data_IF_756414121700
#
_entry.id   IF_756414121700
#
_cell.length_a   1.000
_cell.length_b   1.000
_cell.length_c   1.000
_cell.angle_alpha   90.00
_cell.angle_beta   90.00
_cell.angle_gamma   90.00
#
_symmetry.space_group_name_H-M   'P 1'
#
loop_
_entity.id
_entity.type
_entity.pdbx_description
1 polymer ?
#
# COMPACT_ATOMS: atom_id res chain seq x y z
N UNK A 1 14.55 12.54 -10.21
CA UNK A 1 15.44 13.14 -9.27
C UNK A 1 16.73 13.41 -9.80
N UNK A 2 18.05 12.55 -9.59
CA UNK A 2 19.28 12.82 -10.48
C UNK A 2 19.21 13.86 -11.54
N UNK A 3 18.69 13.24 -12.56
CA UNK A 3 18.32 14.38 -13.35
C UNK A 3 17.86 15.62 -13.57
N UNK A 4 16.58 15.78 -12.44
CA UNK A 4 15.96 16.63 -12.25
C UNK A 4 17.35 17.95 -11.77
N UNK A 5 18.58 17.40 -10.43
CA UNK A 5 19.27 18.19 -9.68
C UNK A 5 20.16 19.17 -10.37
N UNK A 6 20.56 19.13 -11.88
CA UNK A 6 21.16 19.68 -12.43
C UNK A 6 20.24 20.96 -12.99
N UNK A 7 19.16 21.00 -12.67
CA UNK A 7 17.84 22.16 -12.86
C UNK A 7 17.94 23.06 -11.29
N UNK A 8 18.19 22.30 -10.52
CA UNK A 8 17.88 23.25 -9.01
C UNK A 8 16.60 22.57 -8.66
N UNK A 9 15.79 21.88 -9.35
CA UNK A 9 14.61 21.34 -8.92
C UNK A 9 14.47 19.51 -7.71
N UNK A 10 14.22 20.16 -6.94
CA UNK A 10 13.97 19.03 -5.72
C UNK A 10 12.85 17.74 -5.64
N UNK A 11 13.18 16.96 -5.90
CA UNK A 11 12.13 15.82 -5.97
C UNK A 11 11.76 15.14 -4.99
N UNK A 12 10.75 14.60 -4.11
CA UNK A 12 10.23 14.27 -2.89
C UNK A 12 9.22 13.07 -3.43
N UNK A 13 9.21 12.10 -2.93
CA UNK A 13 8.29 10.63 -2.54
C UNK A 13 7.71 10.87 -1.35
N UNK A 14 6.29 10.73 -2.17
CA UNK A 14 5.45 10.79 -0.54
C UNK A 14 4.90 9.53 -0.89
N UNK A 15 4.81 8.39 0.21
CA UNK A 15 4.92 6.64 0.27
C UNK A 15 3.78 6.51 1.33
N UNK A 16 2.74 6.58 1.15
CA UNK A 16 1.49 6.20 2.32
C UNK A 16 1.36 4.98 2.21
N UNK A 17 0.95 4.71 3.42
CA UNK A 17 0.63 3.11 3.73
C UNK A 17 -0.93 3.07 3.48
N UNK A 18 -1.43 2.18 4.08
CA UNK A 18 -2.80 2.05 3.99
C UNK A 18 -3.41 3.06 4.54
N UNK A 19 -4.54 3.88 4.24
CA UNK A 19 -5.00 5.02 4.38
C UNK A 19 -6.56 4.64 4.04
N UNK A 20 -7.48 5.22 5.11
CA UNK A 20 -9.30 5.32 4.59
C UNK A 20 -9.43 6.05 3.77
N UNK A 21 -9.30 5.62 2.48
CA UNK A 21 -9.86 6.50 1.15
C UNK A 21 -10.80 5.55 0.50
N UNK A 22 -11.37 6.43 -0.35
CA UNK A 22 -12.29 5.92 -1.66
C UNK A 22 -11.45 4.63 -2.39
N UNK A 23 -10.24 4.90 -2.32
CA UNK A 23 -9.29 3.10 -2.55
C UNK A 23 -9.35 1.98 -2.02
N UNK A 24 -9.66 2.01 -0.73
CA UNK A 24 -9.36 1.66 0.07
C UNK A 24 -10.84 0.97 0.68
N UNK A 25 -11.67 1.07 -0.15
CA UNK A 25 -12.97 0.72 0.19
C UNK A 25 -13.26 -1.15 0.18
N UNK A 26 -13.36 -1.58 1.26
CA UNK A 26 -13.44 -3.06 1.55
C UNK A 26 -14.75 -3.61 0.38
N UNK A 27 -15.52 -2.80 0.25
CA UNK A 27 -16.71 -3.24 0.09
C UNK A 27 -16.77 -3.19 -1.56
N UNK A 28 -16.33 -2.15 -1.89
CA UNK A 28 -15.84 -1.65 -3.51
C UNK A 28 -14.77 -2.92 -4.14
N UNK A 29 -13.82 -3.31 -2.87
CA UNK A 29 -12.51 -3.79 -3.72
C UNK A 29 -13.18 -5.72 -3.55
N UNK A 30 -13.70 -6.09 -2.98
CA UNK A 30 -14.41 -7.33 -2.72
C UNK A 30 -15.53 -7.49 -3.95
N UNK A 31 -16.46 -6.48 -4.41
CA UNK A 31 -16.73 -7.00 -5.57
C UNK A 31 -16.05 -6.97 -6.55
N UNK A 32 -15.01 -5.69 -7.23
CA UNK A 32 -14.38 -5.92 -8.26
C UNK A 32 -13.44 -7.18 -8.20
N UNK A 33 -12.75 -8.11 -7.06
CA UNK A 33 -12.68 -9.03 -6.88
C UNK A 33 -13.55 -10.66 -7.48
N UNK A 34 -14.77 -10.00 -6.67
CA UNK A 34 -15.72 -10.91 -7.04
C UNK A 34 -15.86 -11.52 -8.56
N UNK A 35 -15.97 -10.18 -9.23
CA UNK A 35 -16.14 -10.36 -10.88
C UNK A 35 -15.37 -10.72 -11.35
N UNK A 36 -13.62 -10.85 -11.15
CA UNK A 36 -12.57 -10.88 -11.92
C UNK A 36 -12.82 -12.54 -11.71
N UNK A 37 -13.20 -12.97 -9.92
CA UNK A 37 -12.57 -14.82 -9.91
C UNK A 37 -14.32 -15.27 -10.59
N UNK A 38 -15.06 -14.58 -10.84
CA UNK A 38 -16.25 -15.10 -11.67
C UNK A 38 -15.72 -14.76 -12.86
N UNK A 39 -14.95 -14.39 -13.82
CA UNK A 39 -14.73 -14.27 -15.59
C UNK A 39 -13.37 -15.21 -15.53
N UNK A 40 -12.74 -15.84 -14.40
CA UNK A 40 -11.20 -16.39 -14.51
C UNK A 40 -11.52 -17.84 -15.45
N UNK A 41 -11.05 -18.60 -16.28
CA UNK A 41 -11.26 -19.99 -16.59
C UNK A 41 -11.56 -21.06 -15.28
N UNK A 42 -11.69 -22.26 -15.86
CA UNK A 42 -12.14 -23.34 -14.68
C UNK A 42 -11.02 -23.82 -14.31
N UNK A 43 -9.90 -23.78 -15.81
CA UNK A 43 -8.52 -24.17 -15.21
C UNK A 43 -7.56 -23.27 -14.34
N UNK A 44 -7.70 -21.97 -14.40
CA UNK A 44 -7.06 -21.36 -13.40
C UNK A 44 -7.68 -21.05 -11.94
N UNK A 45 -9.07 -21.34 -11.80
CA UNK A 45 -10.18 -21.28 -10.24
C UNK A 45 -9.47 -22.69 -10.21
N UNK A 46 -9.36 -24.04 -10.51
CA UNK A 46 -9.01 -24.84 -9.88
C UNK A 46 -7.50 -24.46 -9.43
N UNK A 47 -6.84 -23.82 -10.40
CA UNK A 47 -5.18 -23.72 -9.88
C UNK A 47 -4.81 -23.05 -8.49
N UNK A 48 -5.77 -21.69 -8.04
CA UNK A 48 -5.90 -21.10 -7.01
C UNK A 48 -6.85 -21.84 -6.08
N UNK A 49 -7.59 -22.96 -6.42
CA UNK A 49 -8.67 -23.77 -5.40
C UNK A 49 -9.54 -23.09 -5.20
N UNK A 50 -10.83 -23.44 -4.64
CA UNK A 50 -11.95 -23.33 -4.74
C UNK A 50 -12.03 -22.10 -3.57
N UNK A 51 -11.58 -22.77 -2.60
CA UNK A 51 -11.19 -22.04 -0.92
C UNK A 51 -10.99 -20.32 -1.14
N UNK A 52 -9.65 -20.39 -2.01
CA UNK A 52 -8.88 -19.20 -2.44
C UNK A 52 -9.53 -17.87 -2.13
N UNK A 53 -10.86 -17.93 -2.55
CA UNK A 53 -11.07 -16.31 -2.74
C UNK A 53 -11.55 -15.68 -1.38
N UNK A 54 -12.50 -16.57 -0.64
CA UNK A 54 -12.64 -16.45 0.55
C UNK A 54 -11.25 -16.39 1.82
N UNK A 55 -10.31 -17.55 1.49
CA UNK A 55 -9.35 -17.36 2.54
C UNK A 55 -8.79 -15.70 2.34
N UNK A 56 -8.27 -15.35 0.96
CA UNK A 56 -7.81 -14.34 0.80
C UNK A 56 -8.64 -13.17 1.17
N UNK A 57 -9.92 -13.17 0.74
CA UNK A 57 -11.00 -12.11 1.27
C UNK A 57 -11.03 -12.00 3.00
N UNK A 58 -10.80 -13.28 3.69
CA UNK A 58 -10.85 -13.09 4.89
C UNK A 58 -9.37 -12.47 5.64
N UNK A 59 -8.16 -13.00 4.84
CA UNK A 59 -7.02 -12.54 5.40
C UNK A 59 -6.64 -10.50 5.43
N UNK A 60 -7.07 -10.86 3.62
CA UNK A 60 -7.46 -9.07 3.53
C UNK A 60 -8.07 -8.22 4.57
N UNK A 61 -8.87 -8.60 4.83
CA UNK A 61 -10.03 -7.75 6.11
C UNK A 61 -9.42 -7.78 6.72
N UNK A 62 -8.68 -9.14 7.38
CA UNK A 62 -7.58 -8.88 8.98
C UNK A 62 -6.34 -7.83 8.79
N UNK A 63 -6.11 -8.12 7.79
CA UNK A 63 -4.91 -7.15 7.37
C UNK A 63 -5.40 -5.84 7.51
N UNK A 64 -6.34 -5.45 7.04
CA UNK A 64 -7.07 -3.78 6.88
C UNK A 64 -7.20 -3.46 8.02
N UNK A 65 -8.26 -3.96 9.00
CA UNK A 65 -8.57 -4.02 10.31
C UNK A 65 -7.10 -3.60 11.30
N UNK A 66 -5.79 -4.16 10.67
CA UNK A 66 -4.51 -4.33 11.47
C UNK A 66 -4.12 -2.67 11.34
N UNK A 67 -4.06 -2.47 10.01
CA UNK A 67 -3.17 -1.60 9.30
C UNK A 67 -4.11 -0.36 8.78
N UNK A 68 -5.03 -0.38 8.49
CA UNK A 68 -6.03 0.85 8.10
C UNK A 68 -5.44 2.22 9.18
N UNK A 69 -4.72 3.13 8.36
CA UNK A 69 -4.42 4.54 9.31
C UNK A 69 -5.86 4.95 8.52
N UNK A 70 -7.00 5.70 10.14
CA UNK A 70 -8.41 6.52 9.51
C UNK A 70 -8.01 7.92 9.02
N UNK A 71 -7.10 8.24 9.82
CA UNK A 71 -6.43 10.06 9.82
C UNK A 71 -5.65 10.38 8.47
N UNK A 72 -6.22 10.85 7.49
CA UNK A 72 -5.32 11.31 6.13
C UNK A 72 -4.28 12.29 6.36
N UNK A 73 -4.45 13.16 8.14
CA UNK A 73 -3.77 14.56 8.09
C UNK A 73 -2.71 14.12 7.77
N UNK A 74 -1.64 13.04 8.52
CA UNK A 74 -0.23 12.94 8.00
C UNK A 74 0.46 13.10 6.61
N UNK A 75 -0.48 12.68 5.68
CA UNK A 75 -0.11 12.10 4.16
C UNK A 75 -0.12 14.07 3.79
N UNK A 76 -1.09 14.81 4.59
CA UNK A 76 -1.39 16.12 3.89
C UNK A 76 -0.25 17.05 4.47
N UNK A 77 0.21 16.73 5.82
CA UNK A 77 1.29 17.42 6.52
C UNK A 77 2.61 16.77 5.90
N UNK A 78 2.80 15.53 5.25
CA UNK A 78 4.31 15.48 4.50
C UNK A 78 4.28 16.18 3.24
N UNK A 79 2.90 16.39 2.37
CA UNK A 79 2.85 16.87 1.13
C UNK A 79 3.21 18.56 1.72
N UNK A 80 2.49 19.15 2.97
CA UNK A 80 2.87 20.48 2.98
C UNK A 80 4.55 20.99 3.71
N UNK A 81 4.91 19.94 4.40
CA UNK A 81 6.17 19.75 4.46
C UNK A 81 7.64 19.93 3.28
N UNK A 82 7.27 19.19 2.05
CA UNK A 82 7.75 19.18 1.10
C UNK A 82 7.73 19.68 0.26
N UNK A 83 6.94 20.82 -0.30
CA UNK A 83 6.45 21.91 -0.30
C UNK A 83 7.43 23.17 0.14
N UNK A 84 6.68 23.56 1.35
CA UNK A 84 7.11 24.71 2.22
C UNK A 84 8.69 24.41 3.06
N UNK A 85 9.18 23.30 2.94
CA UNK A 85 10.78 23.20 3.93
C UNK A 85 11.84 23.78 3.12
N UNK A 86 12.65 24.65 3.50
CA UNK A 86 13.99 24.58 2.80
C UNK A 86 14.92 23.03 2.80
N UNK A 87 14.62 22.41 3.12
CA UNK A 87 15.40 21.23 3.05
C UNK A 87 14.53 19.69 3.16
N UNK A 88 13.65 19.60 1.72
CA UNK A 88 12.68 18.70 2.15
C UNK A 88 13.23 17.23 2.14
N UNK A 89 12.77 16.24 2.52
CA UNK A 89 13.58 14.86 2.36
C UNK A 89 13.14 14.44 0.69
N UNK A 90 13.84 13.57 0.50
CA UNK A 90 13.73 12.76 -1.19
C UNK A 90 12.54 11.51 -0.69
N UNK A 91 12.45 11.26 0.70
CA UNK A 91 11.53 10.03 0.71
C UNK A 91 10.50 10.09 2.32
N UNK A 92 9.28 10.04 1.75
CA UNK A 92 8.31 10.75 3.04
C UNK A 92 7.82 8.95 3.19
N UNK A 93 7.90 8.41 4.31
CA UNK A 93 6.93 7.30 4.84
C UNK A 93 5.81 7.52 5.90
N UNK A 94 4.88 7.10 4.70
CA UNK A 94 3.39 7.84 5.91
C UNK A 94 2.17 6.34 5.91
N UNK A 95 2.55 7.00 7.37
CA UNK A 95 1.18 6.15 8.03
C UNK A 95 1.92 4.89 9.45
N UNK A 96 1.87 4.48 10.10
CA UNK A 96 2.37 3.85 11.50
C UNK A 96 2.33 2.49 10.75
N UNK A 97 1.13 1.90 10.09
CA UNK A 97 1.71 0.45 8.88
C UNK A 97 3.14 0.27 8.45
N UNK A 98 3.28 1.72 7.73
CA UNK A 98 4.21 1.71 6.52
C UNK A 98 5.48 2.34 7.58
N UNK A 99 5.56 2.88 8.44
CA UNK A 99 6.73 3.02 9.15
C UNK A 99 6.85 1.87 9.69
N UNK A 100 6.20 1.19 10.85
CA UNK A 100 6.79 -0.15 11.40
C UNK A 100 6.46 -1.53 10.89
N UNK A 101 5.76 -1.65 9.83
CA UNK A 101 5.55 -2.66 9.24
C UNK A 101 6.15 -2.95 7.78
N UNK A 102 5.81 -1.98 6.41
CA UNK A 102 5.96 -2.17 5.39
C UNK A 102 7.39 -1.49 4.98
N UNK A 103 7.63 -0.25 5.72
CA UNK A 103 9.41 -0.03 5.18
C UNK A 103 10.23 -0.94 5.66
N UNK A 104 10.46 -1.65 6.86
CA UNK A 104 11.32 -2.66 7.67
C UNK A 104 11.08 -3.80 6.83
N UNK A 105 10.21 -4.67 6.15
CA UNK A 105 10.31 -5.60 5.88
C UNK A 105 10.59 -5.51 4.39
N UNK A 106 10.22 -4.03 3.44
CA UNK A 106 11.37 -4.23 2.28
C UNK A 106 12.45 -4.22 2.08
N UNK A 107 13.32 -4.11 3.31
CA UNK A 107 14.78 -4.18 3.16
C UNK A 107 15.03 -5.38 4.35
N UNK A 108 14.45 -6.63 4.48
CA UNK A 108 14.54 -7.86 4.88
C UNK A 108 14.83 -8.60 4.09
N UNK A 109 15.73 -9.57 3.98
CA UNK A 109 16.18 -10.66 3.31
C UNK A 109 14.75 -11.18 2.50
N UNK A 110 14.54 -11.80 1.26
CA UNK A 110 14.01 -12.00 0.48
C UNK A 110 13.34 -13.41 1.08
N UNK A 111 13.95 -14.26 1.49
CA UNK A 111 13.97 -15.57 2.33
C UNK A 111 12.55 -15.12 3.79
N UNK A 112 12.94 -13.86 4.80
CA UNK A 112 11.91 -13.56 5.48
C UNK A 112 10.53 -12.83 5.06
N UNK A 113 10.88 -12.08 3.87
CA UNK A 113 9.23 -11.77 3.25
C UNK A 113 8.55 -12.62 2.70
N UNK A 114 8.82 -13.85 2.25
CA UNK A 114 8.34 -15.09 1.39
C UNK A 114 7.67 -15.94 2.65
N UNK A 115 8.13 -15.77 3.84
CA UNK A 115 7.59 -16.65 4.77
C UNK A 115 6.14 -16.11 5.19
N UNK A 116 6.74 -14.55 5.26
CA UNK A 116 5.41 -13.40 5.73
C UNK A 116 3.99 -13.36 4.92
#
# INVERSE_FOLDING_TARGET
RRDMKAFGVKVCCIQPGLFKTALSNPTKIMKEKEVIWNKLPPDIKMQYGEDYFQKDAAKKQKLSKMCLNEDISPVVQCMEHALTSLHPHAHYIVGQDAKLFWNPLSRMPAIIQDFL
#
